data_IF_164265405525
#
_entry.id   IF_164265405525
#
_cell.length_a   1.000
_cell.length_b   1.000
_cell.length_c   1.000
_cell.angle_alpha   90.00
_cell.angle_beta   90.00
_cell.angle_gamma   90.00
#
_symmetry.space_group_name_H-M   'P 1'
#
loop_
_entity.id
_entity.type
_entity.pdbx_description
1 polymer ?
#
# COMPACT_ATOMS: atom_id res chain seq x y z
N UNK A 1 5.67 11.61 7.20
CA UNK A 1 4.28 10.92 6.92
C UNK A 1 4.99 10.02 5.19
N UNK A 2 5.16 9.04 5.22
CA UNK A 2 5.51 8.12 4.06
C UNK A 2 4.48 8.21 3.45
N UNK A 3 4.49 9.24 2.06
CA UNK A 3 3.26 9.16 0.99
C UNK A 3 3.30 7.63 0.09
N UNK A 4 1.91 7.36 0.08
CA UNK A 4 1.70 5.70 -0.04
C UNK A 4 1.79 5.68 -1.56
N UNK A 5 1.79 6.88 -2.36
CA UNK A 5 1.87 7.01 -3.40
C UNK A 5 3.07 7.00 -4.07
N UNK A 6 4.20 7.40 -3.03
CA UNK A 6 5.28 7.16 -4.20
C UNK A 6 5.71 5.77 -4.25
N UNK A 7 5.51 4.39 -3.28
CA UNK A 7 5.48 3.07 -3.31
C UNK A 7 5.39 2.41 -5.02
N UNK A 8 3.91 3.27 -5.14
CA UNK A 8 3.32 3.03 -6.15
C UNK A 8 4.11 3.60 -7.39
N UNK A 9 4.26 4.95 -7.64
CA UNK A 9 5.02 5.77 -8.84
C UNK A 9 6.38 4.71 -8.88
N UNK A 10 6.89 4.73 -7.92
CA UNK A 10 8.29 3.97 -7.89
C UNK A 10 8.35 2.69 -8.82
N UNK A 11 7.51 1.96 -7.61
CA UNK A 11 6.97 0.22 -8.73
C UNK A 11 6.79 0.62 -9.86
N UNK A 12 5.88 1.20 -10.47
CA UNK A 12 5.43 1.69 -11.87
C UNK A 12 6.51 1.65 -12.97
N UNK A 13 7.61 3.15 -12.35
CA UNK A 13 8.89 3.28 -12.73
C UNK A 13 9.60 1.87 -13.17
N UNK A 14 9.73 1.19 -12.15
CA UNK A 14 10.84 0.04 -12.29
C UNK A 14 10.31 -0.91 -13.04
N UNK A 15 8.91 -1.03 -13.15
CA UNK A 15 8.16 -2.13 -13.89
C UNK A 15 8.39 -1.20 -15.67
N UNK A 16 8.34 -0.28 -15.45
CA UNK A 16 8.37 0.16 -17.04
C UNK A 16 9.82 0.37 -17.47
N UNK A 17 10.58 0.60 -16.54
CA UNK A 17 12.12 0.33 -16.95
C UNK A 17 12.38 -1.07 -16.81
N UNK A 18 12.29 -1.57 -16.37
CA UNK A 18 12.87 -3.14 -16.58
C UNK A 18 12.25 -3.39 -18.01
N UNK A 19 11.38 -3.92 -18.18
CA UNK A 19 10.16 -4.24 -19.02
C UNK A 19 10.69 -3.27 -20.80
N UNK A 20 11.23 -2.02 -20.66
CA UNK A 20 11.80 -1.38 -21.87
C UNK A 20 13.45 -1.72 -21.51
N UNK A 21 14.25 -2.46 -20.93
CA UNK A 21 15.30 -2.76 -21.12
C UNK A 21 15.68 -3.99 -21.62
N UNK A 22 14.55 -5.08 -21.33
CA UNK A 22 13.96 -6.39 -21.55
C UNK A 22 13.79 -6.69 -23.15
N UNK A 23 13.25 -5.65 -23.23
CA UNK A 23 12.24 -5.73 -25.36
C UNK A 23 13.33 -4.67 -25.89
N UNK A 24 14.52 -4.26 -25.45
CA UNK A 24 15.56 -4.13 -25.78
C UNK A 24 15.34 -2.37 -26.58
N UNK A 25 14.50 -1.74 -25.82
CA UNK A 25 14.15 -0.45 -26.31
C UNK A 25 14.80 0.89 -25.69
N UNK A 26 15.47 -0.02 -24.40
CA UNK A 26 16.63 0.71 -23.75
C UNK A 26 17.65 0.33 -23.79
N UNK A 27 18.34 0.12 -24.73
CA UNK A 27 20.18 -0.34 -24.44
C UNK A 27 20.95 0.07 -24.13
N UNK A 28 22.78 0.02 -23.14
CA UNK A 28 23.05 0.94 -22.68
C UNK A 28 23.88 0.39 -21.82
N UNK A 29 24.86 0.99 -21.37
CA UNK A 29 25.56 0.36 -20.57
C UNK A 29 25.87 0.13 -19.11
N UNK A 30 24.01 0.40 -18.89
CA UNK A 30 23.94 -0.02 -17.61
C UNK A 30 22.16 -0.98 -17.86
N UNK A 31 21.87 -1.51 -18.93
CA UNK A 31 20.73 -2.43 -19.17
C UNK A 31 21.55 -3.59 -18.94
N UNK A 32 22.67 -3.98 -18.80
CA UNK A 32 23.62 -5.10 -18.75
C UNK A 32 24.31 -4.94 -17.34
N UNK A 33 24.77 -6.08 -16.35
CA UNK A 33 25.08 -5.94 -15.02
C UNK A 33 26.50 -7.10 -15.23
N UNK A 34 27.78 -7.09 -15.50
CA UNK A 34 28.21 -8.30 -15.95
C UNK A 34 28.76 -8.79 -14.45
N UNK A 35 28.42 -10.22 -14.41
CA UNK A 35 28.64 -11.03 -12.78
C UNK A 35 29.79 -11.89 -13.81
N UNK A 36 30.43 -11.03 -13.35
CA UNK A 36 32.04 -12.28 -13.85
C UNK A 36 32.44 -12.16 -15.13
N UNK A 37 32.03 -13.56 -15.80
CA UNK A 37 32.09 -13.28 -17.14
C UNK A 37 30.71 -13.25 -18.16
N UNK A 38 29.52 -13.57 -16.83
CA UNK A 38 28.14 -13.79 -17.68
C UNK A 38 27.68 -12.62 -17.65
N UNK A 39 26.89 -12.21 -18.92
CA UNK A 39 26.54 -10.80 -19.10
C UNK A 39 24.76 -11.20 -18.14
N UNK A 40 24.18 -10.12 -17.01
CA UNK A 40 22.89 -10.38 -16.75
C UNK A 40 22.82 -9.17 -17.32
N UNK A 41 20.98 -9.41 -17.47
CA UNK A 41 20.19 -8.06 -17.57
C UNK A 41 19.67 -7.63 -16.71
N UNK A 42 19.88 -6.03 -16.36
CA UNK A 42 19.23 -5.01 -15.19
C UNK A 42 17.91 -5.18 -15.68
N UNK A 43 17.45 -4.96 -16.61
CA UNK A 43 15.64 -5.31 -16.36
C UNK A 43 15.27 -6.31 -15.21
N UNK A 44 15.62 -7.52 -15.44
CA UNK A 44 15.35 -8.72 -14.11
C UNK A 44 15.48 -7.65 -13.15
N UNK A 45 16.29 -6.92 -12.64
CA UNK A 45 16.43 -6.85 -11.25
C UNK A 45 15.51 -5.34 -11.30
N UNK A 46 15.24 -4.57 -12.22
CA UNK A 46 14.06 -3.87 -12.35
C UNK A 46 13.13 -4.34 -12.35
N UNK A 47 12.57 -5.17 -12.97
CA UNK A 47 10.94 -6.10 -12.80
C UNK A 47 10.93 -6.60 -11.07
N UNK A 48 12.11 -6.88 -10.60
CA UNK A 48 11.72 -7.69 -9.28
C UNK A 48 11.88 -6.33 -8.16
N UNK A 49 12.46 -4.87 -8.53
CA UNK A 49 12.25 -3.89 -7.58
C UNK A 49 10.74 -3.63 -7.70
N UNK A 50 10.32 -3.54 -9.16
CA UNK A 50 9.10 -2.82 -9.16
C UNK A 50 8.02 -4.09 -8.84
N UNK A 51 8.04 -5.09 -8.43
CA UNK A 51 6.98 -6.51 -8.09
C UNK A 51 7.11 -5.85 -6.79
N UNK A 52 8.22 -5.82 -6.02
CA UNK A 52 8.48 -5.78 -4.63
C UNK A 52 7.99 -4.61 -4.21
N UNK A 53 7.96 -3.53 -5.39
CA UNK A 53 7.02 -2.05 -4.65
C UNK A 53 5.81 -2.14 -4.59
N UNK A 54 5.51 -2.47 -5.51
CA UNK A 54 3.61 -3.05 -5.60
C UNK A 54 3.42 -3.84 -4.68
N UNK A 55 4.28 -5.17 -4.29
CA UNK A 55 3.54 -5.96 -3.12
C UNK A 55 3.25 -5.17 -1.92
N UNK A 56 4.33 -4.71 -1.59
CA UNK A 56 4.79 -3.49 -0.60
C UNK A 56 3.66 -2.51 -0.55
N UNK A 57 3.74 -2.07 -1.64
CA UNK A 57 2.15 -1.02 -1.65
C UNK A 57 0.95 -1.61 -0.90
N UNK A 58 0.94 -2.48 -1.78
CA UNK A 58 -0.55 -3.63 -1.97
C UNK A 58 -0.58 -3.98 -0.77
N UNK A 59 0.14 -4.34 0.62
CA UNK A 59 0.31 -5.00 1.92
C UNK A 59 -0.30 -3.52 2.69
N UNK A 60 0.38 -2.60 2.79
CA UNK A 60 0.13 -1.36 3.24
C UNK A 60 -0.86 -0.94 2.85
N UNK A 61 -1.33 -0.60 2.10
CA UNK A 61 -3.09 -0.42 1.45
C UNK A 61 -4.29 -1.24 2.31
N UNK A 62 -3.78 -2.85 2.07
CA UNK A 62 -4.43 -4.12 3.07
C UNK A 62 -4.62 -3.45 4.46
N UNK A 63 -3.51 -3.10 5.16
CA UNK A 63 -3.19 -3.01 6.39
C UNK A 63 -4.52 -1.34 6.91
N UNK A 64 -4.01 -0.68 6.07
CA UNK A 64 -5.25 0.28 6.23
C UNK A 64 -6.46 0.59 6.37
N UNK A 65 -6.79 -0.32 5.35
CA UNK A 65 -8.27 -0.85 5.19
C UNK A 65 -8.96 -1.67 6.38
N UNK A 66 -8.44 -2.48 6.73
CA UNK A 66 -7.90 -3.16 8.10
C UNK A 66 -8.56 -2.51 9.49
N UNK A 67 -7.37 -1.85 9.13
CA UNK A 67 -7.59 -0.59 10.88
C UNK A 67 -9.15 0.30 10.16
N UNK A 68 -9.44 0.44 8.84
CA UNK A 68 -10.12 1.28 8.72
C UNK A 68 -11.98 0.65 9.34
N UNK A 69 -11.70 -0.65 9.10
CA UNK A 69 -12.92 -1.45 9.37
C UNK A 69 -13.02 -1.61 10.62
N UNK A 70 -11.85 -2.21 11.62
CA UNK A 70 -11.58 -1.97 13.14
C UNK A 70 -12.41 -0.64 13.79
N UNK A 71 -11.87 0.30 13.20
CA UNK A 71 -11.89 2.03 13.82
C UNK A 71 -13.69 1.91 13.57
N UNK A 72 -14.18 1.64 12.46
CA UNK A 72 -15.40 2.02 12.55
C UNK A 72 -16.79 0.90 13.10
N UNK A 73 -15.81 -0.32 13.48
CA UNK A 73 -16.51 -1.32 14.28
C UNK A 73 -16.82 -0.69 16.09
N UNK A 74 -15.79 0.05 16.39
CA UNK A 74 -15.13 0.44 17.42
C UNK A 74 -16.24 1.97 17.67
N UNK A 75 -16.31 2.75 16.98
CA UNK A 75 -17.01 4.16 16.49
C UNK A 75 -18.44 3.69 16.61
N UNK A 76 -19.12 2.54 15.94
CA UNK A 76 -20.23 2.06 16.12
C UNK A 76 -20.67 1.57 17.18
N UNK A 77 -19.82 1.01 18.28
CA UNK A 77 -20.03 0.16 19.53
C UNK A 77 -19.81 1.56 20.22
N UNK A 78 -18.94 2.40 20.20
CA UNK A 78 -19.49 3.70 21.52
C UNK A 78 -20.64 4.50 21.19
N UNK A 79 -21.34 4.28 19.86
CA UNK A 79 -23.15 5.24 19.30
C UNK A 79 -23.46 4.35 20.08
N UNK A 80 -23.70 3.23 20.18
CA UNK A 80 -24.18 2.40 20.81
C UNK A 80 -24.58 2.35 22.51
N UNK A 81 -23.49 2.72 23.09
CA UNK A 81 -23.24 2.42 24.36
C UNK A 81 -23.54 4.26 24.96
N UNK A 82 -23.26 5.00 24.27
CA UNK A 82 -23.74 6.37 24.10
C UNK A 82 -25.32 6.69 24.09
N UNK A 83 -25.88 5.95 23.20
CA UNK A 83 -27.55 6.38 22.74
C UNK A 83 -27.99 5.08 23.98
N UNK A 84 -27.40 4.02 24.63
CA UNK A 84 -27.85 3.53 25.82
C UNK A 84 -28.44 4.19 27.39
N UNK A 85 -26.72 4.87 27.43
CA UNK A 85 -26.61 5.91 28.69
C UNK A 85 -27.82 7.17 28.69
N UNK A 86 -28.12 7.35 27.10
CA UNK A 86 -28.76 8.65 27.35
C UNK A 86 -30.15 8.39 27.15
N UNK A 87 -30.12 7.30 26.68
CA UNK A 87 -32.21 6.72 26.75
C UNK A 87 -32.15 6.02 28.51
N UNK A 88 -31.53 5.78 28.99
CA UNK A 88 -31.58 5.39 30.63
C UNK A 88 -31.13 7.22 31.22
N UNK A 89 -30.80 7.75 31.02
CA UNK A 89 -30.68 9.09 31.86
C UNK A 89 -32.27 9.59 31.21
N UNK A 90 -32.81 9.54 30.43
CA UNK A 90 -34.42 10.11 29.61
C UNK A 90 -35.12 9.43 30.86
N UNK A 91 -35.35 8.24 31.02
CA UNK A 91 -35.70 7.55 31.65
C UNK A 91 -36.01 7.62 33.25
N UNK A 92 -34.85 8.04 33.71
CA UNK A 92 -34.79 7.88 34.93
C UNK A 92 -34.77 9.28 35.42
N UNK A 93 -34.88 10.17 34.44
CA UNK A 93 -35.65 12.14 34.67
C UNK A 93 -36.77 12.22 33.90
N UNK A 94 -37.88 11.41 34.08
CA UNK A 94 -39.23 12.16 33.90
C UNK A 94 -39.30 13.74 33.51
N UNK A 95 -39.17 14.55 32.77
CA UNK A 95 -39.69 16.17 33.10
C UNK A 95 -40.85 15.65 33.89
N UNK A 96 -40.85 17.26 34.93
CA UNK A 96 -41.41 17.75 35.56
C UNK A 96 -43.08 17.98 34.76
#
# INVERSE_FOLDING_TARGET
MAFPWLYLTLGVAWLVAGLAMLTGLVSGPWSSITLGETPFSAGWLALALGLYNLVRWYHRKGLAQTRAWQKAQDLNRQNILKNARQAGETETNPMT
#
